data_IF_737767294098
#
_entry.id   IF_737767294098
#
_cell.length_a   1.000
_cell.length_b   1.000
_cell.length_c   1.000
_cell.angle_alpha   90.00
_cell.angle_beta   90.00
_cell.angle_gamma   90.00
#
_symmetry.space_group_name_H-M   'P 1'
#
loop_
_entity.id
_entity.type
_entity.pdbx_description
1 polymer ?
#
# COMPACT_ATOMS: atom_id res chain seq x y z
N UNK A 1 34.70 50.84 -40.24
CA UNK A 1 33.11 49.99 -40.04
C UNK A 1 32.66 48.74 -40.74
N UNK A 2 33.87 47.98 -40.92
CA UNK A 2 33.71 46.29 -41.29
C UNK A 2 33.49 45.67 -40.09
N UNK A 3 34.32 46.04 -39.34
CA UNK A 3 34.87 45.08 -37.65
C UNK A 3 33.61 45.25 -36.76
N UNK A 4 32.71 46.44 -36.53
CA UNK A 4 32.08 46.48 -35.91
C UNK A 4 30.32 45.93 -36.07
N UNK A 5 30.84 45.73 -37.09
CA UNK A 5 29.31 44.46 -37.92
C UNK A 5 29.41 43.38 -37.29
N UNK A 6 30.66 42.78 -37.44
CA UNK A 6 31.15 41.35 -37.00
C UNK A 6 31.33 41.44 -35.42
N UNK A 7 31.51 42.06 -34.60
CA UNK A 7 31.30 42.43 -33.18
C UNK A 7 30.00 42.45 -32.50
N UNK A 8 28.92 42.82 -33.49
CA UNK A 8 27.10 42.62 -33.17
C UNK A 8 26.92 41.70 -33.91
N UNK A 9 27.24 40.73 -34.59
CA UNK A 9 26.83 39.30 -34.91
C UNK A 9 27.28 38.52 -33.75
N UNK A 10 28.44 38.22 -33.60
CA UNK A 10 28.88 37.47 -31.98
C UNK A 10 28.23 37.15 -30.82
N UNK A 11 27.66 38.64 -30.49
CA UNK A 11 27.13 38.86 -29.19
C UNK A 11 25.69 38.68 -29.06
N UNK A 12 24.76 37.90 -29.99
CA UNK A 12 23.39 37.92 -30.37
C UNK A 12 23.71 36.10 -30.34
N UNK A 13 24.44 35.19 -30.15
CA UNK A 13 24.46 33.89 -30.02
C UNK A 13 25.15 33.66 -28.76
N UNK A 14 24.68 33.94 -28.07
CA UNK A 14 24.81 33.62 -26.41
C UNK A 14 23.71 33.51 -25.55
N UNK A 15 22.57 33.10 -26.10
CA UNK A 15 21.23 33.23 -25.58
C UNK A 15 20.81 31.87 -25.40
N UNK A 16 21.58 31.36 -24.44
CA UNK A 16 21.31 30.29 -22.96
C UNK A 16 19.88 29.39 -22.82
N UNK A 17 20.43 28.74 -24.12
CA UNK A 17 19.11 27.60 -23.66
C UNK A 17 19.70 26.69 -22.72
N UNK A 18 19.25 26.93 -21.19
CA UNK A 18 19.74 26.22 -19.95
C UNK A 18 18.37 26.10 -19.89
N UNK A 19 18.40 24.67 -21.12
CA UNK A 19 17.18 23.46 -20.30
C UNK A 19 17.36 23.14 -18.92
N UNK A 20 16.32 23.67 -18.07
CA UNK A 20 16.55 23.35 -16.63
C UNK A 20 15.47 22.20 -16.67
N UNK A 21 16.32 20.73 -16.71
CA UNK A 21 15.08 19.76 -16.49
C UNK A 21 14.83 20.26 -15.03
N UNK A 22 13.87 20.78 -14.88
CA UNK A 22 13.44 20.54 -13.01
C UNK A 22 13.29 19.28 -12.62
N UNK A 23 14.46 18.60 -12.34
CA UNK A 23 14.31 18.05 -11.71
C UNK A 23 13.27 18.13 -10.62
N UNK A 24 12.39 17.63 -11.03
CA UNK A 24 11.28 17.02 -10.04
C UNK A 24 11.66 16.36 -8.79
N UNK A 25 11.69 17.53 -7.75
CA UNK A 25 12.01 15.99 -6.18
C UNK A 25 11.54 15.84 -6.39
N UNK A 26 11.72 14.34 -5.93
CA UNK A 26 10.62 13.25 -5.80
C UNK A 26 9.96 14.03 -4.31
N UNK A 27 9.20 14.75 -3.80
CA UNK A 27 8.09 15.23 -3.30
C UNK A 27 7.18 14.64 -3.26
N UNK A 28 6.92 13.76 -2.24
CA UNK A 28 5.96 12.62 -2.46
C UNK A 28 4.63 12.81 -3.44
N UNK A 29 4.17 11.94 -4.28
CA UNK A 29 2.62 11.95 -4.92
C UNK A 29 1.71 11.88 -3.50
N UNK A 30 1.52 13.10 -3.33
CA UNK A 30 0.19 12.80 -2.50
C UNK A 30 -1.15 12.38 -3.08
N UNK A 31 -1.05 11.45 -2.10
CA UNK A 31 -2.50 10.92 -3.37
C UNK A 31 -3.61 11.90 -2.38
N UNK A 32 -5.12 12.15 -3.03
CA UNK A 32 -6.29 12.94 -2.38
C UNK A 32 -5.83 12.56 -0.84
N UNK A 33 -5.58 12.40 0.03
CA UNK A 33 -6.17 12.25 0.82
C UNK A 33 -5.07 12.76 2.17
N UNK A 34 -3.92 13.18 1.80
CA UNK A 34 -2.38 13.52 3.20
C UNK A 34 -1.80 12.57 3.41
N UNK A 35 -2.69 10.89 2.59
CA UNK A 35 -1.36 10.23 3.03
C UNK A 35 0.17 10.04 2.48
N UNK A 36 1.28 9.68 2.83
CA UNK A 36 2.38 9.27 2.03
C UNK A 36 2.23 8.67 0.70
N UNK A 37 3.08 8.96 -0.38
CA UNK A 37 3.13 8.23 -1.14
C UNK A 37 3.52 6.75 -0.81
N UNK A 38 2.48 5.78 -1.47
CA UNK A 38 3.34 4.20 -1.21
C UNK A 38 3.94 4.05 -2.06
N UNK A 39 5.80 3.66 -1.92
CA UNK A 39 6.81 3.65 -2.56
C UNK A 39 6.70 1.64 -2.91
N UNK A 40 5.56 1.32 -2.78
CA UNK A 40 5.50 -0.10 -2.98
C UNK A 40 4.05 -0.56 -3.58
N UNK A 41 4.19 -1.11 -5.06
CA UNK A 41 2.63 -1.44 -5.11
C UNK A 41 2.57 -2.85 -4.18
N UNK A 42 0.84 -2.74 -4.10
CA UNK A 42 0.11 -2.98 -3.22
C UNK A 42 -1.29 -3.93 -3.56
N UNK A 43 -1.65 -5.16 -3.51
CA UNK A 43 -2.50 -6.19 -4.35
C UNK A 43 -3.32 -6.40 -3.01
N UNK A 44 -4.26 -6.95 -2.81
CA UNK A 44 -5.35 -6.93 -1.75
C UNK A 44 -6.01 -8.39 -2.66
N UNK A 45 -5.75 -9.71 -2.11
CA UNK A 45 -6.79 -10.45 -1.93
C UNK A 45 -7.89 -10.88 -1.34
N UNK A 46 -9.31 -10.99 -1.29
CA UNK A 46 -10.24 -11.32 -0.19
C UNK A 46 -10.90 -12.25 -1.13
N UNK A 47 -10.66 -13.46 -0.45
CA UNK A 47 -12.06 -14.62 -1.19
C UNK A 47 -12.02 -15.03 -2.53
N UNK A 48 -13.04 -14.61 -3.44
CA UNK A 48 -13.36 -14.95 -4.18
C UNK A 48 -13.54 -13.57 -5.22
N UNK A 49 -13.57 -12.30 -4.57
CA UNK A 49 -13.85 -11.06 -5.06
C UNK A 49 -12.37 -10.70 -6.02
N UNK A 50 -12.98 -10.56 -7.43
CA UNK A 50 -11.95 -10.12 -8.25
C UNK A 50 -11.84 -8.57 -8.00
N UNK A 51 -10.59 -7.85 -8.50
CA UNK A 51 -10.81 -6.66 -8.59
C UNK A 51 -10.17 -6.58 -10.28
N UNK A 52 -9.27 -5.47 -10.50
CA UNK A 52 -9.02 -5.31 -11.72
C UNK A 52 -7.47 -5.26 -12.45
N UNK A 53 -6.38 -5.46 -10.96
CA UNK A 53 -5.22 -5.38 -11.27
C UNK A 53 -4.58 -6.52 -12.81
N UNK A 54 -4.09 -5.88 -13.37
CA UNK A 54 -3.27 -6.83 -14.83
C UNK A 54 -2.09 -6.94 -14.41
N UNK A 55 -1.67 -6.58 -13.30
CA UNK A 55 -0.02 -7.50 -12.71
C UNK A 55 -0.19 -9.34 -13.26
N UNK A 56 0.96 -9.50 -13.92
CA UNK A 56 1.17 -11.11 -13.87
C UNK A 56 1.21 -11.73 -12.99
N UNK A 57 1.37 -11.13 -11.63
CA UNK A 57 1.57 -12.42 -10.65
C UNK A 57 0.15 -12.04 -9.59
N UNK A 58 0.00 -11.03 -9.74
CA UNK A 58 -1.58 -10.57 -8.89
C UNK A 58 -2.66 -10.16 -9.81
N UNK A 59 -2.99 -11.14 -10.81
CA UNK A 59 -3.82 -10.73 -11.57
C UNK A 59 -5.09 -11.01 -11.29
N UNK A 60 -6.13 -9.93 -11.20
CA UNK A 60 -7.51 -10.08 -10.70
C UNK A 60 -7.36 -9.82 -9.39
N UNK A 61 -6.25 -9.10 -8.92
CA UNK A 61 -6.54 -8.70 -7.11
C UNK A 61 -6.89 -6.93 -7.65
N UNK A 62 -7.09 -6.57 -6.19
CA UNK A 62 -7.64 -5.70 -6.05
C UNK A 62 -6.60 -4.74 -5.72
N UNK A 63 -5.97 -3.85 -6.96
CA UNK A 63 -5.16 -2.69 -6.72
C UNK A 63 -5.07 -1.56 -5.46
N UNK A 64 -4.38 -1.42 -4.58
CA UNK A 64 -4.24 -1.13 -3.30
C UNK A 64 -3.73 0.58 -3.19
N UNK A 65 -3.79 1.75 -2.56
CA UNK A 65 -3.39 2.89 -2.56
C UNK A 65 -3.37 3.13 -1.03
N UNK A 66 -3.65 2.64 -0.49
CA UNK A 66 -3.22 2.60 1.09
C UNK A 66 -3.70 1.46 1.94
N UNK A 67 -2.69 1.35 3.31
CA UNK A 67 -2.64 0.13 4.12
C UNK A 67 -2.21 1.03 5.40
N UNK A 68 -3.68 0.91 5.95
CA UNK A 68 -3.14 1.27 7.81
C UNK A 68 -3.57 0.38 8.88
N UNK A 69 -3.29 -0.11 9.44
CA UNK A 69 -3.54 -0.69 10.99
C UNK A 69 -3.22 -0.59 12.36
N UNK A 70 -3.75 -0.46 13.21
CA UNK A 70 -2.99 -0.21 14.57
C UNK A 70 -3.43 -1.71 15.61
N UNK A 71 -2.14 -2.23 16.22
CA UNK A 71 -2.27 -2.61 17.09
C UNK A 71 -1.45 -2.15 18.56
N UNK A 72 -2.46 -2.38 19.69
CA UNK A 72 -2.60 -1.73 20.75
C UNK A 72 -2.75 -2.66 21.63
N UNK A 73 -1.17 -3.05 22.63
CA UNK A 73 -1.33 -3.00 23.98
C UNK A 73 -1.72 -2.33 25.24
N UNK A 74 -2.33 -2.71 25.92
CA UNK A 74 -3.13 -2.12 26.91
C UNK A 74 -2.57 -2.08 27.91
N UNK A 75 -1.72 -3.23 28.65
CA UNK A 75 -0.86 -3.19 29.70
C UNK A 75 -0.19 -1.78 30.29
N UNK A 76 -0.95 -1.54 31.75
CA UNK A 76 -0.57 -0.60 32.45
C UNK A 76 1.34 -1.04 33.56
N UNK A 77 1.88 -0.38 33.46
CA UNK A 77 3.47 -0.80 33.99
C UNK A 77 3.29 -1.41 35.11
N UNK A 78 2.02 -1.33 36.27
CA UNK A 78 1.68 -1.08 37.29
C UNK A 78 1.71 -3.03 37.87
N UNK A 79 1.93 -3.85 37.03
CA UNK A 79 2.10 -5.16 37.66
C UNK A 79 0.86 -5.83 37.68
N UNK A 80 -0.60 -5.78 37.45
CA UNK A 80 -1.50 -6.10 37.75
C UNK A 80 -2.77 -6.21 36.10
N UNK A 81 -2.21 -6.04 34.99
CA UNK A 81 -3.01 -6.39 33.58
C UNK A 81 -2.08 -7.14 32.59
N UNK A 82 -2.83 -8.45 32.72
CA UNK A 82 -2.25 -8.81 31.43
C UNK A 82 -2.62 -8.31 30.04
N UNK A 83 -2.36 -7.37 29.75
CA UNK A 83 -2.83 -6.50 28.27
C UNK A 83 -3.28 -7.13 27.17
N UNK A 84 -4.22 -7.11 26.98
CA UNK A 84 -4.61 -7.98 25.78
C UNK A 84 -4.43 -7.22 24.27
N UNK A 85 -3.65 -7.08 23.87
CA UNK A 85 -3.34 -6.27 22.27
C UNK A 85 -4.69 -6.59 21.78
N UNK A 86 -5.19 -5.51 20.96
CA UNK A 86 -6.04 -5.39 20.43
C UNK A 86 -5.74 -4.66 19.12
N UNK A 87 -6.43 -5.47 17.99
CA UNK A 87 -6.29 -4.78 16.54
C UNK A 87 -7.76 -3.82 16.96
N UNK A 88 -7.54 -2.74 15.83
CA UNK A 88 -8.62 -1.76 15.78
C UNK A 88 -9.11 -2.40 14.20
N UNK A 89 -9.15 -2.49 12.51
CA UNK A 89 -9.50 -2.60 11.75
C UNK A 89 -7.94 -2.42 10.94
N UNK A 90 -8.17 -3.01 9.82
CA UNK A 90 -7.03 -2.61 8.68
C UNK A 90 -8.10 -1.52 7.68
N UNK A 91 -7.24 -0.17 7.29
CA UNK A 91 -7.97 0.47 6.88
C UNK A 91 -7.28 0.58 5.44
N UNK A 92 -8.18 0.31 4.62
CA UNK A 92 -7.78 0.14 3.27
C UNK A 92 -8.27 0.70 1.82
N UNK A 93 -7.66 1.74 1.27
CA UNK A 93 -7.81 2.91 0.42
C UNK A 93 -7.38 2.56 -1.18
N UNK A 94 -8.39 2.78 -1.60
CA UNK A 94 -8.69 2.19 -3.19
C UNK A 94 -9.29 2.94 -4.28
N UNK A 95 -8.85 2.95 -5.17
CA UNK A 95 -10.10 3.20 -6.79
C UNK A 95 -11.15 2.43 -7.11
N UNK A 96 -12.00 2.91 -7.23
CA UNK A 96 -13.55 2.25 -8.05
C UNK A 96 -12.71 1.21 -9.00
N UNK A 97 -12.99 -0.04 -8.85
CA UNK A 97 -12.93 -1.15 -9.66
C UNK A 97 -14.15 -2.14 -9.31
N UNK A 98 -13.76 -3.43 -10.52
CA UNK A 98 -14.47 -4.61 -10.17
C UNK A 98 -15.09 -5.36 -9.12
N UNK A 99 -13.97 -4.72 -7.41
CA UNK A 99 -14.21 -5.52 -6.45
C UNK A 99 -15.49 -4.34 -5.57
N UNK A 100 -15.69 -3.33 -5.80
CA UNK A 100 -16.63 -2.28 -5.74
C UNK A 100 -17.89 -2.69 -4.85
N UNK A 101 -18.39 -3.88 -6.07
CA UNK A 101 -19.75 -4.14 -5.87
C UNK A 101 -19.75 -4.76 -4.49
N UNK A 102 -18.55 -5.83 -4.93
CA UNK A 102 -18.87 -7.50 -4.19
C UNK A 102 -18.21 -6.46 -2.36
N UNK A 103 -17.72 -5.36 -2.76
CA UNK A 103 -17.34 -5.23 -1.15
C UNK A 103 -18.20 -4.47 -0.45
N UNK A 104 -19.10 -3.66 -1.08
CA UNK A 104 -20.13 -2.87 -0.68
C UNK A 104 -21.60 -4.36 -0.23
N UNK A 105 -21.32 -5.03 -0.99
CA UNK A 105 -22.36 -6.45 -0.25
C UNK A 105 -22.25 -6.84 0.60
N UNK A 106 -21.03 -7.44 0.67
CA UNK A 106 -19.79 -7.57 1.78
C UNK A 106 -20.19 -6.89 3.01
N UNK A 107 -19.74 -5.30 2.88
CA UNK A 107 -19.83 -4.82 3.85
C UNK A 107 -21.93 -4.74 4.28
N UNK A 108 -22.99 -4.71 3.68
CA UNK A 108 -24.47 -4.72 3.87
C UNK A 108 -25.14 -6.06 4.32
N UNK A 109 -24.05 -7.26 3.89
CA UNK A 109 -24.91 -8.59 4.54
C UNK A 109 -24.16 -9.04 5.88
N UNK A 110 -22.91 -8.67 6.01
CA UNK A 110 -21.98 -9.04 7.23
C UNK A 110 -21.38 -10.16 6.62
N UNK A 111 -21.34 -10.42 5.60
CA UNK A 111 -20.34 -11.86 5.27
C UNK A 111 -19.07 -12.14 5.69
N UNK A 112 -19.02 -13.26 6.34
CA UNK A 112 -17.52 -13.39 6.37
C UNK A 112 -16.76 -14.49 5.45
N UNK A 113 -15.62 -13.73 4.95
CA UNK A 113 -14.53 -13.65 3.69
C UNK A 113 -13.76 -14.81 4.55
N UNK A 114 -13.22 -16.27 3.89
CA UNK A 114 -12.71 -16.93 4.91
C UNK A 114 -11.09 -16.64 4.72
N UNK A 115 -10.62 -15.97 3.78
CA UNK A 115 -9.06 -15.64 3.81
C UNK A 115 -9.03 -14.34 3.29
N UNK A 116 -7.95 -13.23 3.31
CA UNK A 116 -7.83 -12.03 2.90
C UNK A 116 -6.13 -12.22 2.58
N UNK A 117 -5.57 -11.70 1.95
CA UNK A 117 -4.24 -11.55 1.60
C UNK A 117 -3.43 -9.57 1.34
N UNK A 118 -2.70 -9.35 1.67
CA UNK A 118 -2.06 -8.19 1.13
C UNK A 118 -0.97 -8.88 0.99
N UNK A 119 -0.20 -7.75 0.01
CA UNK A 119 0.96 -8.22 -0.98
C UNK A 119 1.21 -6.83 -0.89
N UNK A 120 3.14 -6.19 -0.53
CA UNK A 120 3.56 -5.21 -1.12
C UNK A 120 4.87 -5.73 -1.53
N UNK A 121 4.80 -5.38 -3.03
CA UNK A 121 5.95 -5.60 -4.26
C UNK A 121 6.55 -4.26 -4.21
N UNK A 122 7.69 -4.44 -4.15
CA UNK A 122 8.74 -3.07 -4.76
C UNK A 122 8.38 -3.15 -6.06
N UNK A 123 8.51 -1.99 -6.56
CA UNK A 123 8.53 -1.02 -7.52
C UNK A 123 9.92 -1.25 -8.36
N UNK A 124 9.71 -0.97 -9.40
CA UNK A 124 11.08 -0.59 -10.13
C UNK A 124 11.54 -1.82 -11.38
N UNK A 125 12.52 -1.92 -12.20
CA UNK A 125 12.27 -3.09 -13.22
C UNK A 125 12.21 -4.33 -13.05
N UNK A 126 12.50 -4.83 -11.81
CA UNK A 126 12.87 -5.94 -11.06
C UNK A 126 11.95 -5.66 -9.83
N UNK A 127 10.75 -6.58 -10.04
CA UNK A 127 9.76 -6.46 -8.27
C UNK A 127 10.28 -7.63 -8.00
N UNK A 128 9.31 -7.57 -6.53
CA UNK A 128 9.58 -8.75 -5.37
C UNK A 128 8.35 -8.46 -4.62
N UNK A 129 7.53 -9.31 -4.14
CA UNK A 129 6.81 -9.57 -2.96
C UNK A 129 7.80 -9.51 -1.51
N UNK A 130 7.68 -8.46 -0.67
CA UNK A 130 8.48 -8.45 0.53
C UNK A 130 7.96 -7.98 1.74
N UNK A 131 6.88 -7.99 1.72
CA UNK A 131 5.82 -8.33 2.91
C UNK A 131 4.48 -9.01 2.61
N UNK A 132 3.82 -9.81 3.26
CA UNK A 132 2.72 -10.54 2.86
C UNK A 132 2.35 -10.66 4.50
N UNK A 133 1.26 -9.95 4.34
CA UNK A 133 0.07 -10.14 5.13
C UNK A 133 -1.37 -10.49 4.88
N UNK A 134 -1.40 -11.93 5.70
CA UNK A 134 -2.18 -12.84 6.09
C UNK A 134 -3.45 -12.56 6.83
N UNK A 135 -4.53 -12.78 6.43
CA UNK A 135 -5.85 -12.76 7.58
C UNK A 135 -6.77 -13.25 7.58
N UNK A 136 -7.32 -14.03 8.34
CA UNK A 136 -8.54 -15.08 8.64
C UNK A 136 -9.21 -15.16 9.51
N UNK A 137 -10.12 -15.08 9.70
CA UNK A 137 -11.33 -14.74 8.53
C UNK A 137 -11.47 -13.54 8.22
N UNK A 138 -11.89 -12.80 7.62
CA UNK A 138 -11.98 -11.14 7.43
C UNK A 138 -13.76 -11.00 7.19
N UNK A 139 -14.13 -9.99 7.99
CA UNK A 139 -15.57 -9.47 7.62
C UNK A 139 -15.10 -7.39 7.09
N UNK A 140 -15.79 -7.54 5.99
CA UNK A 140 -15.64 -5.56 5.69
C UNK A 140 -16.78 -5.35 6.55
N UNK A 141 -15.92 -4.22 7.61
CA UNK A 141 -16.89 -3.85 8.25
C UNK A 141 -17.25 -2.47 8.58
N UNK A 142 -16.86 -1.91 6.97
CA UNK A 142 -16.99 -0.10 6.91
C UNK A 142 -16.93 -0.25 4.97
N UNK A 143 -17.26 0.42 4.30
CA UNK A 143 -17.37 0.97 2.86
C UNK A 143 -17.97 2.47 3.28
N UNK A 144 -16.79 3.33 2.35
CA UNK A 144 -16.86 4.67 2.30
C UNK A 144 -16.81 4.98 0.48
N UNK A 145 -17.21 5.30 0.45
CA UNK A 145 -17.10 5.37 -0.61
C UNK A 145 -17.27 7.50 -1.62
N UNK A 146 -16.19 7.78 -2.14
CA UNK A 146 -16.32 9.38 -2.29
C UNK A 146 -15.46 9.52 -3.89
N UNK A 147 -16.12 10.09 -4.73
CA UNK A 147 -16.20 10.70 -5.97
C UNK A 147 -14.92 9.88 -6.81
N UNK A 148 -14.92 7.95 -6.60
CA UNK A 148 -14.34 7.28 -7.16
C UNK A 148 -13.35 6.76 -6.18
N UNK A 149 -13.14 7.79 -5.21
CA UNK A 149 -11.76 6.57 -3.89
C UNK A 149 -13.00 6.08 -2.94
N UNK A 150 -12.44 5.17 -2.45
CA UNK A 150 -12.97 3.98 -1.19
C UNK A 150 -12.40 3.54 -0.75
N UNK A 151 -12.64 3.56 0.63
CA UNK A 151 -11.99 3.42 2.14
C UNK A 151 -12.70 2.38 2.73
N UNK A 152 -12.05 1.00 2.95
CA UNK A 152 -12.47 -0.26 3.03
C UNK A 152 -12.19 -0.41 4.83
N UNK A 153 -12.57 -0.93 5.54
CA UNK A 153 -12.63 -1.32 6.84
C UNK A 153 -12.57 -2.87 6.61
N UNK A 154 -11.45 -3.79 7.34
CA UNK A 154 -11.42 -5.11 7.22
C UNK A 154 -11.06 -5.55 8.53
N UNK A 155 -11.74 -6.48 9.59
CA UNK A 155 -11.82 -6.57 10.34
C UNK A 155 -11.29 -8.20 10.20
N UNK A 156 -10.24 -8.53 11.12
CA UNK A 156 -9.57 -10.10 11.14
C UNK A 156 -9.18 -10.53 12.54
N UNK A 157 -9.28 -11.99 12.68
CA UNK A 157 -9.68 -12.19 14.52
C UNK A 157 -7.60 -12.78 14.71
N UNK A 158 -7.38 -13.30 13.33
CA UNK A 158 -5.94 -13.68 13.41
C UNK A 158 -5.41 -13.05 11.95
N UNK A 159 -3.93 -12.94 12.21
CA UNK A 159 -3.09 -11.86 11.25
C UNK A 159 -1.48 -13.18 11.66
N UNK A 160 -1.32 -12.95 10.32
CA UNK A 160 0.22 -13.66 10.06
C UNK A 160 0.74 -13.21 8.90
N UNK A 161 1.66 -12.47 9.39
CA UNK A 161 3.34 -11.49 8.42
C UNK A 161 4.10 -12.67 8.20
N UNK A 162 4.87 -12.02 6.86
CA UNK A 162 6.05 -12.49 6.22
C UNK A 162 6.67 -11.57 5.37
N UNK A 163 8.41 -11.17 6.25
CA UNK A 163 8.70 -9.89 5.70
C UNK A 163 10.09 -10.70 5.17
N UNK A 164 10.48 -9.94 3.79
CA UNK A 164 11.99 -10.61 3.56
C UNK A 164 12.22 -9.11 3.16
N UNK A 165 13.81 -8.96 3.74
CA UNK A 165 14.89 -7.35 2.59
C UNK A 165 15.25 -8.10 1.64
N UNK A 166 15.69 -7.43 0.65
CA UNK A 166 16.40 -7.91 -0.50
C UNK A 166 17.69 -7.96 -0.37
N UNK A 167 19.11 -8.52 -1.15
CA UNK A 167 20.48 -8.43 -0.97
C UNK A 167 20.40 -7.52 -1.91
N UNK A 168 21.99 -7.13 -2.22
CA UNK A 168 22.37 -6.18 -3.30
C UNK A 168 22.17 -6.63 -4.47
N UNK A 169 22.13 -8.02 -4.68
CA UNK A 169 21.58 -8.66 -6.01
C UNK A 169 20.11 -8.69 -6.52
N UNK A 170 19.53 -8.19 -5.70
CA UNK A 170 17.85 -7.87 -5.65
C UNK A 170 17.12 -9.86 -4.99
N UNK A 171 17.58 -10.40 -4.69
CA UNK A 171 17.37 -11.89 -4.18
C UNK A 171 16.68 -11.59 -3.09
N UNK A 172 15.74 -12.29 -2.81
CA UNK A 172 15.36 -12.51 -1.24
C UNK A 172 16.05 -12.99 -0.35
N UNK A 173 15.99 -12.45 1.02
CA UNK A 173 17.15 -13.22 2.23
C UNK A 173 15.70 -13.54 3.04
N UNK A 174 16.19 -14.75 3.53
CA UNK A 174 15.21 -15.54 4.29
C UNK A 174 14.03 -14.97 5.24
N UNK A 175 13.37 -15.26 5.52
CA UNK A 175 11.25 -14.13 5.71
C UNK A 175 11.97 -14.46 7.15
N UNK A 176 11.42 -13.39 7.67
CA UNK A 176 11.01 -12.68 8.96
C UNK A 176 9.49 -12.59 9.26
N UNK A 177 9.12 -14.22 10.15
CA UNK A 177 7.35 -14.45 10.30
C UNK A 177 7.23 -14.39 11.74
N UNK A 178 5.65 -13.69 11.30
CA UNK A 178 5.24 -13.65 13.08
C UNK A 178 3.89 -13.67 12.36
N UNK A 179 3.23 -13.91 13.25
CA UNK A 179 1.71 -13.70 13.56
C UNK A 179 0.76 -13.77 15.12
N UNK A 180 -0.59 -13.49 15.09
CA UNK A 180 -1.44 -13.02 16.39
C UNK A 180 -2.90 -13.62 16.13
N UNK A 181 -3.06 -14.23 17.21
CA UNK A 181 -4.63 -14.46 17.32
C UNK A 181 -5.12 -13.75 18.65
N UNK A 182 -6.16 -12.45 18.28
CA UNK A 182 -6.51 -11.47 18.81
C UNK A 182 -8.03 -12.13 19.53
N UNK A 183 -7.80 -13.49 19.20
CA UNK A 183 -9.43 -14.27 19.94
C UNK A 183 -8.84 -15.06 21.58
N UNK A 184 -7.72 -15.61 20.61
CA UNK A 184 -6.64 -17.00 21.57
C UNK A 184 -6.05 -15.92 22.66
N UNK A 185 -5.67 -14.72 22.22
CA UNK A 185 -4.10 -13.92 22.77
C UNK A 185 -3.27 -14.94 22.55
N UNK A 186 -2.77 -15.32 21.56
CA UNK A 186 -1.63 -16.31 21.19
C UNK A 186 -0.69 -16.14 20.22
N UNK A 187 0.21 -16.16 20.09
CA UNK A 187 1.04 -16.29 18.85
C UNK A 187 0.65 -17.60 17.55
N UNK A 188 0.86 -17.27 16.30
CA UNK A 188 0.83 -18.04 15.55
C UNK A 188 2.09 -18.30 14.80
#
# INVERSE_FOLDING_TARGET
>A
MRSLKKQLITMTITSLLIMTFLTIPAAAVTTAEGQPALNYDVYLKLGNIQGESTNKEFRDWIAVTGVEFEALNTSSKNGRATGRVVLNHFTITKEVDAASIPLFMATASGEVIQDGQLVFVTQGQSTATILTITLSPVQVTGYNFNNGFETINLQAPTIHMSYSTLNDKGSKNPQIIGGWDFIMNKKK
#
